data_IF_971390996309
#
_entry.id   IF_971390996309
#
_cell.length_a   1.000
_cell.length_b   1.000
_cell.length_c   1.000
_cell.angle_alpha   90.00
_cell.angle_beta   90.00
_cell.angle_gamma   90.00
#
_symmetry.space_group_name_H-M   'P 1'
#
loop_
_entity.id
_entity.type
_entity.pdbx_description
1 polymer ?
#
# COMPACT_ATOMS: atom_id res chain seq x y z
N UNK A 1 -66.06 11.03 -40.13
CA UNK A 1 -66.51 10.58 -38.92
C UNK A 1 -65.14 9.35 -38.79
N UNK A 2 -64.60 9.64 -37.30
CA UNK A 2 -63.64 8.62 -36.97
C UNK A 2 -64.37 7.76 -36.18
N UNK A 3 -64.33 6.88 -36.18
CA UNK A 3 -64.59 5.81 -35.38
C UNK A 3 -64.29 5.20 -34.39
N UNK A 4 -64.75 4.96 -33.32
CA UNK A 4 -64.64 4.82 -31.65
C UNK A 4 -63.53 3.77 -31.77
N UNK A 5 -63.38 3.14 -32.81
CA UNK A 5 -62.47 1.76 -32.93
C UNK A 5 -60.96 2.48 -33.32
N UNK A 6 -61.46 3.25 -34.53
CA UNK A 6 -60.05 4.02 -35.18
C UNK A 6 -59.32 5.16 -33.70
N UNK A 7 -59.47 5.31 -32.84
CA UNK A 7 -59.64 6.22 -31.04
C UNK A 7 -58.52 5.41 -30.52
N UNK A 8 -59.61 3.96 -30.42
CA UNK A 8 -58.35 3.03 -29.63
C UNK A 8 -57.72 2.87 -29.87
N UNK A 9 -57.52 2.74 -31.18
CA UNK A 9 -56.21 2.08 -31.82
C UNK A 9 -55.27 2.62 -31.72
N UNK A 10 -55.72 3.94 -31.52
CA UNK A 10 -54.23 4.99 -31.87
C UNK A 10 -53.56 5.23 -30.81
N UNK A 11 -55.02 5.17 -29.53
CA UNK A 11 -54.27 5.08 -28.34
C UNK A 11 -53.46 3.82 -27.43
N UNK A 12 -53.69 3.04 -28.63
CA UNK A 12 -52.73 1.59 -27.94
C UNK A 12 -51.78 1.92 -28.80
N UNK A 13 -51.46 2.31 -29.97
CA UNK A 13 -50.31 2.40 -30.43
C UNK A 13 -49.20 3.76 -29.57
N UNK A 14 -49.66 4.76 -29.28
CA UNK A 14 -49.41 5.39 -29.06
C UNK A 14 -48.41 5.13 -27.37
N UNK A 15 -49.52 4.43 -26.90
CA UNK A 15 -49.53 3.14 -25.61
C UNK A 15 -48.02 2.53 -25.85
N UNK A 16 -48.03 1.77 -26.56
CA UNK A 16 -46.75 0.86 -26.63
C UNK A 16 -45.75 1.66 -27.38
N UNK A 17 -45.70 2.66 -27.77
CA UNK A 17 -44.09 3.84 -28.33
C UNK A 17 -43.84 4.40 -27.19
N UNK A 18 -44.98 5.20 -26.14
CA UNK A 18 -44.33 5.75 -24.41
C UNK A 18 -43.36 4.45 -23.92
N UNK A 19 -44.50 3.10 -24.18
CA UNK A 19 -43.83 2.02 -22.48
C UNK A 19 -42.39 1.84 -23.27
N UNK A 20 -42.47 1.59 -24.81
CA UNK A 20 -40.78 1.27 -24.77
C UNK A 20 -40.05 2.08 -24.60
N UNK A 21 -40.10 3.81 -25.17
CA UNK A 21 -39.53 4.60 -25.28
C UNK A 21 -39.42 4.92 -23.68
N UNK A 22 -40.23 5.01 -22.85
CA UNK A 22 -40.16 4.88 -21.37
C UNK A 22 -39.14 4.14 -20.43
N UNK A 23 -39.87 3.00 -20.71
CA UNK A 23 -39.06 1.77 -20.12
C UNK A 23 -37.91 2.12 -20.83
N UNK A 24 -36.98 1.98 -22.01
CA UNK A 24 -35.53 2.56 -22.01
C UNK A 24 -34.97 3.45 -21.46
N UNK A 25 -35.66 4.68 -21.30
CA UNK A 25 -35.30 5.91 -20.76
C UNK A 25 -35.02 5.37 -18.88
N UNK A 26 -36.42 4.71 -18.40
CA UNK A 26 -36.13 4.24 -17.06
C UNK A 26 -34.66 3.72 -16.56
N UNK A 27 -34.36 2.50 -17.50
CA UNK A 27 -33.62 1.38 -17.42
C UNK A 27 -31.84 1.91 -17.09
N UNK A 28 -31.83 2.79 -18.45
CA UNK A 28 -30.63 3.91 -18.60
C UNK A 28 -30.44 4.47 -17.44
N UNK A 29 -31.49 5.76 -16.68
CA UNK A 29 -31.74 6.38 -16.03
C UNK A 29 -30.90 5.51 -14.44
N UNK A 30 -31.81 4.75 -14.42
CA UNK A 30 -31.28 3.39 -13.22
C UNK A 30 -29.98 3.33 -13.52
N UNK A 31 -29.17 2.46 -14.10
CA UNK A 31 -27.61 2.05 -14.62
C UNK A 31 -27.11 3.71 -14.06
N UNK A 32 -27.19 4.55 -14.28
CA UNK A 32 -26.45 5.57 -14.76
C UNK A 32 -26.07 5.98 -12.95
N UNK A 33 -26.75 6.45 -11.87
CA UNK A 33 -26.95 6.50 -10.94
C UNK A 33 -25.93 5.22 -10.17
N UNK A 34 -26.25 4.10 -10.47
CA UNK A 34 -24.99 3.13 -9.49
C UNK A 34 -23.76 2.80 -10.13
N UNK A 35 -23.39 3.18 -11.99
CA UNK A 35 -22.58 3.10 -11.63
C UNK A 35 -21.23 3.90 -11.05
N UNK A 36 -22.13 5.57 -10.85
CA UNK A 36 -21.13 6.43 -10.67
C UNK A 36 -21.06 6.23 -8.75
N UNK A 37 -22.04 6.05 -8.32
CA UNK A 37 -21.72 5.22 -6.48
C UNK A 37 -20.56 4.27 -6.40
N UNK A 38 -20.28 3.50 -7.59
CA UNK A 38 -19.46 2.55 -7.36
C UNK A 38 -18.46 3.29 -7.42
N UNK A 39 -18.03 3.52 -8.49
CA UNK A 39 -16.90 4.49 -8.72
C UNK A 39 -16.07 5.25 -7.96
N UNK A 40 -17.23 6.19 -6.84
CA UNK A 40 -16.44 6.91 -6.14
C UNK A 40 -16.70 6.70 -5.07
N UNK A 41 -17.02 5.23 -4.22
CA UNK A 41 -16.41 4.60 -3.23
C UNK A 41 -14.97 3.36 -3.85
N UNK A 42 -14.52 3.16 -4.97
CA UNK A 42 -13.30 2.44 -5.53
C UNK A 42 -12.63 4.14 -5.41
N UNK A 43 -12.55 4.92 -6.37
CA UNK A 43 -11.45 6.22 -5.49
C UNK A 43 -11.69 6.39 -4.25
N UNK A 44 -12.49 6.50 -3.60
CA UNK A 44 -12.17 6.81 -2.09
C UNK A 44 -11.43 6.08 -1.26
N UNK A 45 -11.19 4.74 -1.52
CA UNK A 45 -10.52 3.43 -1.11
C UNK A 45 -9.55 3.36 -1.69
N UNK A 46 -9.24 3.97 -2.79
CA UNK A 46 -7.62 3.61 -3.26
C UNK A 46 -6.89 5.40 -2.75
N UNK A 47 -7.82 6.41 -2.90
CA UNK A 47 -6.92 7.58 -2.10
C UNK A 47 -6.28 6.83 -0.51
N UNK A 48 -7.23 6.54 0.10
CA UNK A 48 -7.19 6.43 1.46
C UNK A 48 -5.72 5.15 1.93
N UNK A 49 -5.60 4.37 0.81
CA UNK A 49 -4.57 3.52 0.66
C UNK A 49 -2.94 4.17 0.44
N UNK A 50 -3.73 4.99 -0.57
CA UNK A 50 -2.38 5.90 -0.60
C UNK A 50 -1.99 7.14 0.02
N UNK A 51 -2.96 7.54 0.90
CA UNK A 51 -2.64 8.49 1.98
C UNK A 51 -1.97 7.23 3.09
N UNK A 52 -2.42 6.17 2.92
CA UNK A 52 -1.83 5.51 4.57
C UNK A 52 -0.24 4.83 3.90
N UNK A 53 -0.37 4.61 2.69
CA UNK A 53 1.50 3.96 2.50
C UNK A 53 2.48 5.38 2.14
N UNK A 54 1.64 6.52 2.23
CA UNK A 54 2.87 7.92 1.74
C UNK A 54 3.02 8.22 3.64
N UNK A 55 1.84 7.96 4.38
CA UNK A 55 2.19 7.79 5.73
C UNK A 55 3.38 6.81 6.25
N UNK A 56 3.34 6.00 6.37
CA UNK A 56 4.55 4.89 6.15
C UNK A 56 5.97 5.08 5.76
N UNK A 57 5.89 6.01 4.52
CA UNK A 57 6.89 5.70 4.17
C UNK A 57 7.64 7.45 4.57
N UNK A 58 6.89 8.16 4.88
CA UNK A 58 7.15 9.06 6.22
C UNK A 58 7.72 8.95 7.29
N UNK A 59 7.28 8.43 7.94
CA UNK A 59 7.80 7.43 9.37
C UNK A 59 8.87 6.32 8.85
N UNK A 60 8.87 5.67 7.81
CA UNK A 60 10.34 4.96 7.82
C UNK A 60 11.56 5.64 7.39
N UNK A 61 10.75 6.67 7.01
CA UNK A 61 12.14 8.41 6.14
C UNK A 61 12.58 8.82 7.31
N UNK A 62 11.54 8.99 8.65
CA UNK A 62 12.34 9.97 9.81
C UNK A 62 13.09 8.84 10.72
N UNK A 63 12.48 7.47 10.53
CA UNK A 63 13.53 6.47 11.42
C UNK A 63 14.69 5.93 10.75
N UNK A 64 14.82 5.86 9.24
CA UNK A 64 16.34 5.91 9.04
C UNK A 64 16.77 6.76 8.90
N UNK A 65 16.60 8.21 9.62
CA UNK A 65 17.25 10.00 9.27
C UNK A 65 17.71 9.39 10.89
N UNK A 66 16.65 8.99 11.38
CA UNK A 66 17.05 8.59 13.55
C UNK A 66 18.02 8.03 13.81
N UNK A 67 17.96 6.55 12.95
CA UNK A 67 18.84 5.96 12.72
C UNK A 67 20.13 6.21 12.07
N UNK A 68 20.65 6.91 10.89
CA UNK A 68 21.72 7.54 10.82
C UNK A 68 22.21 8.26 11.59
N UNK A 69 21.89 9.11 12.57
CA UNK A 69 22.36 10.53 13.35
C UNK A 69 22.78 9.06 14.45
N UNK A 70 22.36 8.07 15.10
CA UNK A 70 22.73 7.12 15.80
C UNK A 70 24.16 6.52 15.61
N UNK A 71 24.14 6.17 14.37
CA UNK A 71 24.92 5.60 14.01
C UNK A 71 26.43 6.78 13.93
N UNK A 72 25.77 7.58 13.37
CA UNK A 72 27.06 8.82 13.59
C UNK A 72 27.57 8.96 14.49
N UNK A 73 26.77 9.44 15.38
CA UNK A 73 27.37 9.68 17.04
C UNK A 73 28.14 8.62 17.22
N UNK A 74 27.51 7.15 17.68
CA UNK A 74 28.58 6.09 17.97
C UNK A 74 29.62 5.63 17.22
N UNK A 75 30.06 6.74 16.05
CA UNK A 75 31.16 6.13 15.18
C UNK A 75 31.94 7.44 16.03
N UNK A 76 31.32 8.51 15.93
CA UNK A 76 32.06 9.84 16.29
C UNK A 76 32.46 9.61 18.01
N UNK A 77 31.58 8.56 18.86
CA UNK A 77 32.36 8.47 19.95
C UNK A 77 33.01 7.29 19.94
N UNK A 78 33.25 6.59 18.99
CA UNK A 78 34.31 5.47 18.87
C UNK A 78 35.93 6.17 18.19
N UNK A 79 35.13 6.83 17.09
CA UNK A 79 36.37 7.59 17.02
C UNK A 79 37.40 8.52 18.38
N UNK A 80 36.50 9.29 18.69
CA UNK A 80 36.96 9.97 19.82
C UNK A 80 38.00 8.95 21.26
N UNK A 81 37.52 7.92 21.16
CA UNK A 81 38.30 6.39 21.79
C UNK A 81 39.40 5.89 21.45
N UNK A 82 40.20 5.99 19.51
CA UNK A 82 40.72 5.89 19.06
C UNK A 82 41.01 4.64 18.55
N UNK A 83 39.44 4.80 17.89
CA UNK A 83 38.94 3.24 17.23
C UNK A 83 38.37 4.20 15.88
N UNK A 84 39.10 4.18 14.50
CA UNK A 84 38.60 4.72 13.62
C UNK A 84 37.21 3.73 13.02
N UNK A 85 36.30 4.31 12.89
CA UNK A 85 35.46 3.21 12.12
C UNK A 85 35.07 3.88 10.77
N UNK A 86 34.95 3.34 9.92
CA UNK A 86 34.74 3.37 8.58
C UNK A 86 33.29 2.61 8.14
N UNK A 87 32.19 3.26 7.62
CA UNK A 87 30.82 2.57 7.05
C UNK A 87 30.56 2.94 5.50
N UNK A 88 31.05 1.90 4.78
CA UNK A 88 30.84 2.10 4.04
C UNK A 88 29.80 1.48 2.96
N UNK A 89 28.35 1.60 2.64
CA UNK A 89 27.53 1.08 2.42
C UNK A 89 27.31 -0.15 3.40
N UNK A 90 27.61 -1.70 2.86
CA UNK A 90 27.45 -2.84 3.80
C UNK A 90 28.74 -2.83 4.52
N UNK A 91 29.69 -2.44 4.31
CA UNK A 91 31.17 -2.51 5.15
C UNK A 91 30.97 -1.86 6.39
N UNK A 92 31.81 -2.85 7.11
CA UNK A 92 32.29 -1.57 8.65
C UNK A 92 33.66 -1.94 8.47
N UNK A 93 34.63 -1.00 8.31
CA UNK A 93 36.20 -1.15 8.68
C UNK A 93 36.34 -0.12 9.57
N UNK A 94 36.81 -1.69 10.46
CA UNK A 94 37.33 -1.06 12.26
C UNK A 94 39.17 -0.95 11.89
N UNK A 95 39.64 -0.06 12.69
CA UNK A 95 40.80 0.47 12.34
C UNK A 95 41.31 0.83 14.35
N UNK A 96 41.94 -0.25 14.66
CA UNK A 96 42.43 0.18 16.07
C UNK A 96 44.17 1.02 16.10
N UNK A 97 44.09 2.29 16.64
CA UNK A 97 45.14 3.05 16.54
C UNK A 97 46.18 2.35 17.54
N UNK A 98 46.33 1.66 18.24
CA UNK A 98 46.85 0.83 19.64
C UNK A 98 47.11 -0.56 18.63
N UNK A 99 47.28 -0.88 17.55
CA UNK A 99 47.26 -2.47 17.40
C UNK A 99 47.72 -2.45 16.24
N UNK A 100 47.34 -1.39 14.99
CA UNK A 100 47.69 -1.48 13.34
C UNK A 100 46.89 -2.37 13.11
N UNK A 101 45.52 -3.57 13.45
CA UNK A 101 44.63 -4.40 13.26
C UNK A 101 43.46 -3.89 12.57
N UNK A 102 43.72 -3.89 11.29
CA UNK A 102 42.36 -3.52 10.61
C UNK A 102 41.20 -4.88 10.53
N UNK A 103 39.87 -4.74 11.20
CA UNK A 103 39.18 -5.65 10.74
C UNK A 103 37.71 -5.28 10.25
N UNK A 104 37.29 -6.05 8.94
CA UNK A 104 36.46 -5.75 7.95
C UNK A 104 35.24 -6.38 8.23
N UNK A 105 34.30 -5.99 8.77
CA UNK A 105 32.33 -6.80 8.99
C UNK A 105 31.66 -6.90 7.97
N UNK A 106 31.46 -7.67 7.32
CA UNK A 106 29.78 -7.19 6.75
C UNK A 106 28.44 -6.83 7.23
N UNK A 107 27.72 -5.94 6.99
CA UNK A 107 26.58 -6.01 7.96
C UNK A 107 25.90 -6.99 7.13
N UNK A 108 25.58 -8.05 8.06
CA UNK A 108 24.33 -8.83 7.54
C UNK A 108 23.46 -8.09 8.17
N UNK A 109 22.29 -7.96 7.66
CA UNK A 109 20.87 -7.66 8.05
C UNK A 109 19.97 -8.80 8.78
N UNK A 110 20.05 -8.57 10.17
CA UNK A 110 19.89 -10.20 10.41
C UNK A 110 18.41 -9.93 10.35
N UNK A 111 18.11 -10.72 9.58
CA UNK A 111 16.60 -11.30 9.13
C UNK A 111 16.10 -11.94 10.15
N UNK A 112 15.55 -11.58 11.29
CA UNK A 112 14.19 -11.80 12.18
C UNK A 112 13.62 -12.52 11.45
N UNK A 113 13.55 -13.83 11.58
CA UNK A 113 12.71 -14.66 11.44
C UNK A 113 11.21 -13.98 12.17
N UNK A 114 10.33 -14.07 11.59
CA UNK A 114 8.99 -13.57 11.83
C UNK A 114 9.06 -14.84 13.24
N UNK A 115 8.27 -14.12 14.05
CA UNK A 115 8.07 -14.64 15.22
C UNK A 115 6.54 -15.39 15.01
N UNK A 116 6.56 -16.36 14.74
CA UNK A 116 5.02 -16.53 14.17
C UNK A 116 5.06 -18.30 13.82
N UNK A 117 6.05 -18.99 14.39
CA UNK A 117 6.06 -20.99 13.75
C UNK A 117 7.04 -20.84 15.27
N UNK A 118 6.14 -21.17 16.30
CA UNK A 118 6.37 -21.84 17.84
C UNK A 118 6.53 -23.36 17.25
N UNK A 119 7.41 -24.10 17.94
CA UNK A 119 7.75 -25.38 18.61
C UNK A 119 6.42 -26.62 17.52
N UNK A 120 6.93 -27.01 16.54
CA UNK A 120 6.94 -28.26 16.42
C UNK A 120 8.31 -29.40 16.05
N UNK A 121 9.52 -29.78 16.63
CA UNK A 121 10.24 -30.09 16.60
C UNK A 121 9.97 -31.80 17.28
N UNK A 122 9.12 -32.87 16.62
CA UNK A 122 8.20 -34.05 17.29
C UNK A 122 10.04 -34.83 18.05
N UNK A 123 9.88 -34.67 18.76
CA UNK A 123 10.71 -35.70 19.84
C UNK A 123 11.17 -37.12 19.20
N UNK A 124 11.89 -37.27 18.83
CA UNK A 124 12.37 -38.68 19.32
C UNK A 124 13.76 -39.06 19.52
N UNK A 125 13.41 -39.21 20.71
CA UNK A 125 14.58 -40.06 21.36
C UNK A 125 14.58 -41.83 20.63
N UNK A 126 16.37 -41.70 20.27
CA UNK A 126 16.72 -43.35 20.75
C UNK A 126 17.74 -43.35 19.90
#
# INVERSE_FOLDING_TARGET
MVTLSNALSIINMLLMIFGIVGGLFALRHGSLKAANEVQERAINALQAELATVRLRLTDLQAENGRLKHIVATIVAALNNCGIELSINGDMVNIKSDQNGKSTTAHIQEALRPRSGKLLAAPAQFT
#
